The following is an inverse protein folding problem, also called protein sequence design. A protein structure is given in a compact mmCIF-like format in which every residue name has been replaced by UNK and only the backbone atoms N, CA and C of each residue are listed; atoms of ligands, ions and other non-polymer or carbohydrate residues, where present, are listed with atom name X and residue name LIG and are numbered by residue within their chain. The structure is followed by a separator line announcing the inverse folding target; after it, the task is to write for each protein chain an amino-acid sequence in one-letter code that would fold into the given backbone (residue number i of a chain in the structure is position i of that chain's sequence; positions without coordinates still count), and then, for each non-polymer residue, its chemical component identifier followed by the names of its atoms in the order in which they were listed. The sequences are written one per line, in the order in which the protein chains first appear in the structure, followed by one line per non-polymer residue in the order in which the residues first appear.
data_IF_993417994329
#
_entry.id   IF_993417994329
#
_cell.length_a   1.000
_cell.length_b   1.000
_cell.length_c   1.000
_cell.angle_alpha   90.00
_cell.angle_beta   90.00
_cell.angle_gamma   90.00
#
_symmetry.space_group_name_H-M   'P 1'
#
loop_
_entity.id
_entity.type
_entity.pdbx_description
1 polymer ?
#
# COMPACT_ATOMS: atom_id res chain seq x y z
N UNK A 1 -9.86 10.33 1.87
CA UNK A 1 -8.70 10.94 0.92
C UNK A 1 -7.70 11.09 1.70
N UNK A 2 -7.46 11.43 3.11
CA UNK A 2 -6.29 11.93 3.74
C UNK A 2 -5.60 10.69 4.78
N UNK A 3 -6.36 10.01 5.12
CA UNK A 3 -5.96 8.41 5.65
C UNK A 3 -5.51 7.46 4.87
N UNK A 4 -5.66 7.50 3.75
CA UNK A 4 -5.28 6.72 2.54
C UNK A 4 -3.47 7.55 2.22
N UNK A 5 -4.09 8.41 1.60
CA UNK A 5 -2.92 9.09 1.53
C UNK A 5 -1.51 9.68 2.37
N UNK A 6 -1.87 9.63 3.41
CA UNK A 6 -1.05 9.44 4.73
C UNK A 6 -0.39 8.44 4.88
N UNK A 7 -1.05 6.77 4.57
CA UNK A 7 -0.77 5.74 4.86
C UNK A 7 -0.16 5.25 3.63
N UNK A 8 -0.21 5.19 2.77
CA UNK A 8 0.31 4.79 1.30
C UNK A 8 1.29 5.97 0.43
N UNK A 9 1.95 5.62 -0.76
CA UNK A 9 3.12 6.18 -1.50
C UNK A 9 1.88 7.25 -2.50
N UNK A 10 0.55 7.06 -2.58
CA UNK A 10 -0.39 7.55 -3.71
C UNK A 10 -0.77 8.76 -2.98
N UNK A 11 -0.25 9.63 -4.67
CA UNK A 11 -1.16 11.18 -4.42
C UNK A 11 -2.42 11.25 -4.17
N UNK A 12 -2.58 12.52 -3.42
CA UNK A 12 -3.89 12.97 -3.68
C UNK A 12 -4.73 13.13 -4.60
N UNK A 13 -3.89 13.69 -5.81
CA UNK A 13 -4.93 13.95 -7.21
C UNK A 13 -4.94 12.02 -7.86
N UNK A 14 -4.02 11.67 -7.76
CA UNK A 14 -4.46 10.02 -8.34
C UNK A 14 -5.44 9.49 -7.62
N UNK A 15 -5.71 9.41 -6.09
CA UNK A 15 -6.02 8.77 -5.43
C UNK A 15 -7.76 9.30 -5.59
N UNK A 16 -7.74 11.25 -5.74
CA UNK A 16 -8.96 11.34 -6.74
C UNK A 16 -9.84 10.79 -8.02
N UNK A 17 -8.62 10.97 -8.65
CA UNK A 17 -8.61 9.99 -9.98
C UNK A 17 -9.56 8.78 -9.71
N UNK A 18 -8.62 8.12 -9.21
CA UNK A 18 -9.31 6.69 -9.22
C UNK A 18 -10.93 6.14 -8.56
N UNK A 19 -10.91 7.51 -7.25
CA UNK A 19 -12.61 7.88 -6.60
C UNK A 19 -13.32 8.32 -8.13
N UNK A 20 -12.83 9.07 -8.99
CA UNK A 20 -13.90 9.65 -10.02
C UNK A 20 -13.68 8.91 -11.55
N UNK A 21 -12.71 7.86 -11.92
CA UNK A 21 -12.41 8.02 -13.17
C UNK A 21 -13.38 6.68 -13.47
N UNK A 22 -14.46 6.50 -13.38
CA UNK A 22 -15.43 5.81 -14.07
C UNK A 22 -16.82 6.71 -14.59
N UNK A 23 -16.93 6.99 -15.62
CA UNK A 23 -18.03 7.56 -16.24
C UNK A 23 -19.13 6.55 -16.37
N UNK A 24 -20.36 7.21 -16.07
CA UNK A 24 -21.60 6.48 -16.24
C UNK A 24 -22.46 5.73 -15.08
N UNK A 25 -21.73 5.17 -13.87
CA UNK A 25 -22.71 4.29 -13.07
C UNK A 25 -22.64 4.66 -11.89
N UNK A 26 -23.54 4.75 -10.81
CA UNK A 26 -23.40 5.12 -9.33
C UNK A 26 -22.24 5.60 -8.75
N UNK A 27 -22.33 6.55 -7.78
CA UNK A 27 -21.24 6.98 -6.67
C UNK A 27 -20.72 5.60 -6.29
N UNK A 28 -21.40 4.39 -5.95
CA UNK A 28 -20.98 3.63 -5.27
C UNK A 28 -20.28 2.69 -5.30
N UNK A 29 -19.90 2.16 -7.03
CA UNK A 29 -18.82 1.07 -7.64
C UNK A 29 -17.68 1.57 -7.37
N UNK A 30 -17.19 2.28 -7.46
CA UNK A 30 -15.53 3.24 -7.39
C UNK A 30 -14.47 2.23 -8.77
N UNK A 31 -13.88 2.30 -8.61
CA UNK A 31 -12.94 1.80 -9.36
C UNK A 31 -11.70 0.35 -8.95
N UNK A 32 -11.92 -0.94 -9.76
CA UNK A 32 -11.31 -1.71 -9.65
C UNK A 32 -9.74 -1.46 -9.85
N UNK A 33 -8.95 -1.86 -9.31
CA UNK A 33 -7.28 -1.64 -9.29
C UNK A 33 -6.76 -2.59 -9.33
N UNK A 34 -6.06 -3.13 -10.55
CA UNK A 34 -5.43 -4.57 -10.81
C UNK A 34 -3.69 -3.97 -9.65
N UNK A 35 -3.40 -5.72 -9.58
CA UNK A 35 -2.82 -5.38 -8.37
C UNK A 35 -1.39 -4.59 -8.84
N UNK A 36 -0.46 -4.91 -9.68
CA UNK A 36 0.64 -4.12 -10.54
C UNK A 36 0.39 -2.33 -11.00
N UNK A 37 -1.23 -2.40 -11.14
CA UNK A 37 -1.52 -0.90 -11.49
C UNK A 37 -1.84 0.11 -9.70
N UNK A 38 -1.95 -0.96 -8.48
CA UNK A 38 -1.93 -0.57 -7.16
C UNK A 38 -0.65 -0.45 -6.69
N UNK A 39 0.06 -1.03 -7.42
CA UNK A 39 1.69 -0.81 -6.87
C UNK A 39 2.19 0.81 -7.61
N UNK A 40 1.86 0.37 -9.58
CA UNK A 40 2.32 1.65 -9.76
C UNK A 40 1.55 3.21 -9.44
N UNK A 41 0.55 2.80 -8.81
CA UNK A 41 -0.08 4.43 -8.46
C UNK A 41 0.45 4.80 -6.87
N UNK A 42 1.47 3.93 -6.42
CA UNK A 42 1.86 3.58 -4.58
C UNK A 42 0.79 3.68 -3.85
N UNK A 43 -0.38 2.73 -4.00
CA UNK A 43 -1.66 2.62 -3.21
C UNK A 43 -0.98 1.22 -2.49
N UNK A 44 0.17 0.33 -2.69
CA UNK A 44 0.38 -0.46 -2.18
C UNK A 44 2.20 -0.42 -2.38
N UNK A 45 2.95 -1.69 -1.86
CA UNK A 45 3.96 -1.47 -1.82
C UNK A 45 4.30 -2.80 -2.99
N UNK A 46 3.90 -3.58 -3.34
CA UNK A 46 4.00 -4.65 -4.14
C UNK A 46 3.58 -5.70 -3.76
N UNK A 47 3.21 -6.42 -5.23
CA UNK A 47 2.16 -8.15 -4.98
C UNK A 47 3.44 -9.02 -5.10
N UNK A 48 3.08 -10.30 -4.67
CA UNK A 48 3.99 -11.34 -4.81
C UNK A 48 2.83 -12.59 -3.94
N UNK A 49 3.53 -13.73 -3.74
CA UNK A 49 2.73 -14.80 -2.87
C UNK A 49 3.30 -14.82 -1.84
N UNK A 50 2.61 -15.70 -0.69
CA UNK A 50 2.41 -15.99 0.72
C UNK A 50 3.79 -16.12 1.07
N UNK A 51 5.07 -16.67 0.22
CA UNK A 51 6.48 -17.05 0.67
C UNK A 51 6.64 -15.88 0.71
N UNK A 52 6.80 -14.97 -0.50
CA UNK A 52 7.41 -13.78 -0.29
C UNK A 52 7.36 -12.80 1.05
N UNK A 53 5.79 -12.55 1.55
CA UNK A 53 4.69 -12.26 2.36
C UNK A 53 5.58 -12.62 3.94
N UNK A 54 5.48 -14.05 3.64
CA UNK A 54 6.34 -14.20 5.23
C UNK A 54 7.78 -14.21 5.12
N UNK A 55 8.54 -14.26 4.28
CA UNK A 55 9.86 -13.74 4.27
C UNK A 55 10.18 -12.06 5.01
N UNK A 56 9.68 -11.24 3.91
CA UNK A 56 9.29 -9.81 4.31
C UNK A 56 8.84 -10.00 5.91
N UNK A 57 7.80 -10.54 6.47
CA UNK A 57 7.64 -10.32 7.94
C UNK A 57 8.64 -10.49 8.57
N UNK A 58 9.50 -11.84 8.38
CA UNK A 58 10.44 -12.35 8.84
C UNK A 58 11.48 -11.13 9.13
N UNK A 59 12.15 -10.85 7.88
CA UNK A 59 12.91 -9.77 8.06
C UNK A 59 12.11 -8.38 9.02
N UNK A 60 11.37 -8.19 8.78
CA UNK A 60 10.92 -7.02 9.70
C UNK A 60 10.86 -7.12 11.32
N UNK A 61 10.63 -8.32 11.18
CA UNK A 61 10.95 -8.77 12.75
C UNK A 61 12.40 -8.93 13.48
N UNK A 62 13.62 -9.54 12.67
CA UNK A 62 14.21 -8.94 13.19
C UNK A 62 15.32 -7.99 12.96
N UNK A 63 15.02 -6.90 12.46
CA UNK A 63 15.02 -5.25 12.26
C UNK A 63 14.47 -5.44 13.24
N UNK A 64 13.62 -5.23 14.16
CA UNK A 64 13.06 -4.57 15.36
C UNK A 64 13.44 -5.09 16.17
N UNK A 65 13.98 -6.21 16.50
CA UNK A 65 14.94 -7.00 17.08
C UNK A 65 16.07 -6.49 17.42
N UNK A 66 16.85 -6.00 16.48
CA UNK A 66 18.10 -5.47 16.43
C UNK A 66 18.47 -4.16 16.57
N UNK A 67 17.33 -3.25 16.34
CA UNK A 67 17.13 -1.80 17.09
C UNK A 67 16.96 -1.95 18.38
N UNK A 68 15.86 -3.18 19.16
CA UNK A 68 16.21 -2.65 20.53
C UNK A 68 17.46 -3.12 21.31
N UNK A 69 18.14 -4.02 20.63
CA UNK A 69 19.51 -4.31 21.50
C UNK A 69 19.94 -3.01 21.28
N UNK A 70 20.24 -2.83 20.05
CA UNK A 70 21.29 -1.06 19.68
C UNK A 70 20.43 -0.24 20.69
N UNK A 71 19.53 0.02 21.04
CA UNK A 71 18.93 1.24 22.52
C UNK A 71 19.65 0.85 23.92
N UNK A 72 19.60 -0.71 24.02
CA UNK A 72 19.75 -0.91 25.57
C UNK A 72 21.37 -0.94 25.90
N UNK A 73 22.26 -0.56 24.31
CA UNK A 73 23.70 -0.61 25.01
C UNK A 73 24.24 0.49 25.03
#
# INVERSE_FOLDING_TARGET
VNFVTKHSNITEETFKELMFAKGNLTRDIGTNVVGHDAVQTGLIHEVGGIGQAMKKLNELIDMNKQESEVIVQ
#
